data_IF_160626426578
#
_entry.id   IF_160626426578
#
_cell.length_a   1.000
_cell.length_b   1.000
_cell.length_c   1.000
_cell.angle_alpha   90.00
_cell.angle_beta   90.00
_cell.angle_gamma   90.00
#
_symmetry.space_group_name_H-M   'P 1'
#
loop_
_entity.id
_entity.type
_entity.pdbx_description
1 polymer ?
#
# COMPACT_ATOMS: atom_id res chain seq x y z
N UNK A 1 -21.79 36.58 17.00
CA UNK A 1 -21.04 37.45 18.12
C UNK A 1 -21.71 38.64 17.69
N UNK A 2 -22.23 39.29 18.29
CA UNK A 2 -22.29 40.88 18.37
C UNK A 2 -21.07 41.80 18.62
N UNK A 3 -21.07 42.58 17.40
CA UNK A 3 -20.06 44.11 17.50
C UNK A 3 -19.75 44.55 18.59
N UNK A 4 -18.52 45.01 18.71
CA UNK A 4 -18.13 45.83 19.97
C UNK A 4 -18.96 47.01 20.04
N UNK A 5 -19.23 47.74 21.15
CA UNK A 5 -20.00 48.99 21.60
C UNK A 5 -19.23 50.42 21.54
N UNK A 6 -18.27 50.67 19.76
CA UNK A 6 -17.98 51.94 19.28
C UNK A 6 -18.69 52.49 18.63
N UNK A 7 -18.52 53.70 18.31
CA UNK A 7 -19.23 54.17 17.05
C UNK A 7 -20.02 53.43 15.88
N UNK A 8 -18.50 52.95 15.57
CA UNK A 8 -18.16 52.42 14.13
C UNK A 8 -18.21 50.93 14.31
N UNK A 9 -18.26 49.98 15.30
CA UNK A 9 -18.58 49.15 15.67
C UNK A 9 -17.04 48.21 15.03
N UNK A 10 -15.79 49.09 15.67
CA UNK A 10 -14.59 48.75 15.65
C UNK A 10 -13.65 48.97 16.56
N UNK A 11 -12.70 47.77 16.65
CA UNK A 11 -11.09 48.24 17.58
C UNK A 11 -10.52 49.26 17.17
N UNK A 12 -10.19 50.07 18.37
CA UNK A 12 -8.98 51.44 18.10
C UNK A 12 -8.01 50.91 19.22
N UNK A 13 -7.02 51.41 18.72
CA UNK A 13 -5.71 51.52 19.95
C UNK A 13 -5.97 52.54 20.49
N UNK A 14 -5.33 52.33 21.67
CA UNK A 14 -4.77 53.86 22.80
C UNK A 14 -3.87 54.55 22.12
N UNK A 15 -3.58 55.98 22.00
CA UNK A 15 -2.28 56.45 21.73
C UNK A 15 -1.59 57.10 22.94
N UNK A 16 -2.30 56.60 24.05
CA UNK A 16 -1.71 56.54 25.62
C UNK A 16 -1.27 58.51 25.83
N UNK A 17 -1.98 59.04 24.88
CA UNK A 17 -1.79 60.39 24.94
C UNK A 17 -3.52 61.11 25.38
N UNK A 18 -4.30 60.94 24.42
CA UNK A 18 -5.46 61.37 23.75
C UNK A 18 -6.49 60.49 23.74
N UNK A 19 -6.11 58.89 22.90
CA UNK A 19 -7.16 58.34 23.04
C UNK A 19 -7.33 57.09 23.59
N UNK A 20 -8.29 56.90 24.33
CA UNK A 20 -8.62 55.61 25.05
C UNK A 20 -8.77 53.95 23.98
N UNK A 21 -8.11 53.13 24.52
CA UNK A 21 -8.16 52.23 23.32
C UNK A 21 -9.55 51.76 23.86
N UNK A 22 -10.01 50.92 23.17
CA UNK A 22 -11.19 50.14 22.72
C UNK A 22 -11.23 49.30 24.31
N UNK A 23 -12.31 49.35 25.02
CA UNK A 23 -12.75 48.35 26.17
C UNK A 23 -12.85 47.35 26.20
N UNK A 24 -12.66 46.15 26.45
CA UNK A 24 -13.26 44.60 26.08
C UNK A 24 -14.04 44.11 27.11
N UNK A 25 -15.33 44.50 26.94
CA UNK A 25 -16.44 44.48 28.12
C UNK A 25 -16.06 42.40 28.38
N UNK A 26 -16.25 42.02 29.70
CA UNK A 26 -16.70 40.54 29.93
C UNK A 26 -17.35 40.06 28.73
N UNK A 27 -18.69 40.87 28.84
CA UNK A 27 -19.66 40.24 27.96
C UNK A 27 -19.20 39.81 26.48
N UNK A 28 -18.25 40.36 26.17
CA UNK A 28 -18.14 40.77 24.19
C UNK A 28 -16.58 39.48 24.46
N UNK A 29 -15.25 39.29 25.29
CA UNK A 29 -14.94 38.09 25.24
C UNK A 29 -15.76 36.74 25.72
N UNK A 30 -16.80 36.64 26.70
CA UNK A 30 -17.13 35.37 26.22
C UNK A 30 -18.12 34.72 25.82
N UNK A 31 -18.32 36.15 24.95
CA UNK A 31 -19.09 35.36 23.75
C UNK A 31 -17.73 34.88 22.57
N UNK A 32 -17.07 35.09 22.56
CA UNK A 32 -15.50 34.82 21.47
C UNK A 32 -15.67 33.28 22.20
N UNK A 33 -15.32 33.34 23.55
CA UNK A 33 -15.06 31.93 24.12
C UNK A 33 -16.34 30.97 23.68
N UNK A 34 -17.77 31.50 24.23
CA UNK A 34 -18.56 30.70 23.82
C UNK A 34 -18.79 30.42 22.46
N UNK A 35 -18.47 31.08 21.24
CA UNK A 35 -18.31 30.83 19.76
C UNK A 35 -16.86 29.49 19.84
N UNK A 36 -16.08 29.60 20.57
CA UNK A 36 -15.06 28.78 19.77
C UNK A 36 -15.21 27.74 20.38
N UNK A 37 -15.68 27.72 21.71
CA UNK A 37 -16.15 26.18 22.59
C UNK A 37 -17.43 25.74 21.75
N UNK A 38 -18.64 26.35 21.08
CA UNK A 38 -19.30 25.76 20.19
C UNK A 38 -18.67 25.01 19.00
N UNK A 39 -17.46 25.86 18.41
CA UNK A 39 -17.01 24.75 17.48
C UNK A 39 -16.42 23.50 17.50
N UNK A 40 -15.45 23.91 19.42
CA UNK A 40 -15.24 22.57 19.40
C UNK A 40 -15.85 21.55 19.80
N UNK A 41 -17.50 21.37 20.44
CA UNK A 41 -18.26 20.98 20.85
C UNK A 41 -19.04 20.43 19.53
N UNK A 42 -19.25 20.61 18.56
CA UNK A 42 -19.69 20.36 17.14
C UNK A 42 -18.97 19.44 16.62
N UNK A 43 -17.52 19.57 16.83
CA UNK A 43 -16.82 18.92 16.69
C UNK A 43 -16.31 17.45 17.62
N UNK A 44 -16.85 16.92 18.36
CA UNK A 44 -17.01 16.47 19.85
C UNK A 44 -15.80 16.60 20.09
N UNK A 45 -15.21 17.75 20.50
CA UNK A 45 -13.74 17.74 21.20
C UNK A 45 -14.20 18.54 22.30
N UNK A 46 -13.37 17.57 23.40
CA UNK A 46 -13.43 18.11 25.20
C UNK A 46 -11.95 19.18 24.75
N UNK A 47 -12.69 20.60 25.74
CA UNK A 47 -11.90 21.45 25.49
C UNK A 47 -10.11 21.44 26.42
N UNK A 48 -9.01 21.99 25.70
CA UNK A 48 -8.14 21.13 26.80
C UNK A 48 -7.28 22.92 27.05
N UNK A 49 -6.94 23.16 28.29
CA UNK A 49 -6.00 24.19 28.19
C UNK A 49 -4.36 24.04 28.04
N UNK A 50 -3.79 22.82 27.21
CA UNK A 50 -2.63 22.48 27.41
C UNK A 50 -2.68 22.57 25.63
N UNK A 51 -3.87 22.66 24.99
CA UNK A 51 -3.64 22.10 23.15
C UNK A 51 -4.04 23.53 23.10
N UNK A 52 -3.10 24.77 22.27
CA UNK A 52 -3.43 25.38 21.44
C UNK A 52 -3.77 25.60 20.16
N UNK A 53 -4.47 24.79 19.81
CA UNK A 53 -4.61 24.42 18.25
C UNK A 53 -5.83 23.49 17.78
N UNK A 54 -6.43 23.41 19.38
CA UNK A 54 -7.80 22.75 19.01
C UNK A 54 -9.45 23.37 18.29
N UNK A 55 -9.06 24.58 18.48
CA UNK A 55 -10.24 25.05 17.28
C UNK A 55 -10.25 24.78 15.57
N UNK A 56 -8.43 24.81 15.47
CA UNK A 56 -8.36 24.02 14.05
C UNK A 56 -8.18 22.98 14.17
N UNK A 57 -7.99 21.67 15.11
CA UNK A 57 -8.44 20.61 14.71
C UNK A 57 -10.15 20.31 14.80
N UNK A 58 -10.82 20.72 15.33
CA UNK A 58 -12.38 21.41 15.23
C UNK A 58 -12.59 21.23 13.91
N UNK A 59 -12.18 22.54 13.22
CA UNK A 59 -12.70 22.82 11.79
C UNK A 59 -12.56 21.81 11.26
N UNK A 60 -10.61 21.07 11.11
CA UNK A 60 -10.88 20.19 9.98
C UNK A 60 -11.28 18.89 10.15
N UNK A 61 -11.70 18.70 10.96
CA UNK A 61 -13.17 18.07 11.82
C UNK A 61 -14.03 17.79 10.48
N UNK A 62 -14.67 18.55 11.26
CA UNK A 62 -16.25 19.61 10.43
C UNK A 62 -15.49 19.15 9.28
N UNK A 63 -15.13 19.79 8.52
CA UNK A 63 -14.56 20.04 7.40
C UNK A 63 -14.58 18.47 6.54
N UNK A 64 -14.10 17.60 7.03
CA UNK A 64 -14.01 16.02 6.70
C UNK A 64 -14.97 15.24 6.94
N UNK A 65 -15.94 15.87 8.00
CA UNK A 65 -17.06 15.15 8.25
C UNK A 65 -18.08 15.26 7.55
N UNK A 66 -18.09 16.86 6.85
CA UNK A 66 -18.68 17.38 5.51
C UNK A 66 -18.58 16.77 4.55
N UNK A 67 -16.92 16.55 4.40
CA UNK A 67 -16.73 16.37 2.85
C UNK A 67 -17.21 14.92 2.94
N UNK A 68 -16.73 13.84 3.85
CA UNK A 68 -17.52 12.32 3.82
C UNK A 68 -19.26 12.56 3.18
N UNK A 69 -20.16 13.54 3.48
CA UNK A 69 -20.94 13.66 3.13
C UNK A 69 -21.17 13.77 1.46
N UNK A 70 -19.97 14.68 0.78
CA UNK A 70 -19.92 14.99 -0.73
C UNK A 70 -19.61 14.24 -1.73
N UNK A 71 -18.70 12.94 -1.45
CA UNK A 71 -17.89 12.18 -2.21
C UNK A 71 -18.92 10.98 -2.55
N UNK A 72 -18.43 10.12 -3.59
CA UNK A 72 -19.11 9.32 -3.87
C UNK A 72 -18.55 8.17 -2.27
N UNK A 73 -19.84 7.27 -2.04
CA UNK A 73 -19.20 6.54 -0.80
C UNK A 73 -18.59 5.15 -1.58
N UNK A 74 -17.58 4.45 -0.63
CA UNK A 74 -16.94 3.12 -0.59
C UNK A 74 -18.23 2.43 -1.46
N UNK A 75 -17.69 1.50 -2.31
CA UNK A 75 -18.52 0.69 -2.90
C UNK A 75 -19.57 0.86 -4.03
N UNK A 76 -19.74 2.02 -4.09
CA UNK A 76 -20.44 3.24 -5.21
C UNK A 76 -19.55 2.58 -6.31
N UNK A 77 -20.31 2.16 -7.31
CA UNK A 77 -20.13 1.83 -8.62
C UNK A 77 -20.16 3.06 -10.18
N UNK A 78 -19.24 3.26 -10.91
CA UNK A 78 -19.46 4.44 -11.84
C UNK A 78 -18.76 4.01 -12.93
N UNK A 79 -19.32 4.90 -14.21
CA UNK A 79 -18.80 4.39 -15.39
C UNK A 79 -18.18 5.28 -15.42
N UNK A 80 -17.06 5.27 -16.03
CA UNK A 80 -15.51 6.22 -16.93
C UNK A 80 -15.99 5.85 -18.19
N UNK A 81 -16.07 6.88 -18.99
CA UNK A 81 -15.68 6.42 -20.60
C UNK A 81 -14.42 6.20 -20.85
N UNK A 82 -14.09 5.13 -21.88
CA UNK A 82 -12.96 4.66 -22.09
C UNK A 82 -11.28 5.13 -22.01
N UNK A 83 -11.61 6.63 -22.06
CA UNK A 83 -10.20 7.44 -21.56
C UNK A 83 -9.60 7.34 -20.67
N UNK A 84 -10.25 6.76 -19.58
CA UNK A 84 -9.54 7.03 -17.75
C UNK A 84 -8.96 5.33 -17.78
N UNK A 85 -7.62 5.02 -17.49
CA UNK A 85 -6.95 4.20 -17.30
C UNK A 85 -6.92 3.71 -15.93
N UNK A 86 -6.90 4.54 -14.92
CA UNK A 86 -6.49 4.26 -13.68
C UNK A 86 -6.59 5.01 -12.86
N UNK A 87 -8.18 5.46 -12.23
CA UNK A 87 -8.65 6.62 -11.53
C UNK A 87 -8.67 6.50 -9.70
N UNK A 88 -7.82 7.30 -9.32
CA UNK A 88 -7.27 7.47 -8.44
C UNK A 88 -8.53 6.69 -6.98
N UNK A 89 -7.94 5.66 -6.04
CA UNK A 89 -9.02 5.42 -5.01
C UNK A 89 -10.63 4.63 -5.94
N UNK A 90 -10.07 4.26 -7.03
CA UNK A 90 -11.06 3.28 -7.39
C UNK A 90 -10.51 1.92 -8.22
N UNK A 91 -11.32 0.92 -7.95
CA UNK A 91 -10.78 -0.43 -8.56
C UNK A 91 -11.90 -0.31 -9.89
N UNK A 92 -11.23 -1.49 -10.92
CA UNK A 92 -11.99 -1.89 -11.90
C UNK A 92 -13.13 -3.12 -11.28
N UNK A 93 -14.52 -2.76 -11.76
CA UNK A 93 -15.17 -3.20 -11.52
C UNK A 93 -15.48 -4.94 -12.63
N UNK A 94 -14.11 -5.92 -12.29
CA UNK A 94 -14.11 -7.16 -13.30
C UNK A 94 -14.05 -8.13 -13.35
N UNK A 95 -14.32 -8.25 -11.47
CA UNK A 95 -14.60 -9.32 -10.55
C UNK A 95 -13.10 -10.02 -10.20
N UNK A 96 -12.53 -9.03 -10.32
CA UNK A 96 -10.65 -9.91 -9.87
C UNK A 96 -11.24 -9.80 -7.90
N UNK A 97 -10.35 -10.22 -7.32
CA UNK A 97 -10.24 -10.11 -6.25
C UNK A 97 -9.11 -8.92 -5.50
N UNK A 98 -9.18 -8.51 -4.29
CA UNK A 98 -8.64 -7.62 -3.86
C UNK A 98 -8.04 -7.31 -2.41
N UNK A 99 -6.97 -7.21 -1.55
CA UNK A 99 -6.95 -7.27 -0.68
C UNK A 99 -7.30 -6.66 0.44
N UNK A 100 -8.01 -7.64 1.70
CA UNK A 100 -8.87 -7.13 2.47
C UNK A 100 -7.57 -5.54 3.80
N UNK A 101 -6.61 -6.33 3.92
CA UNK A 101 -5.81 -5.59 4.59
C UNK A 101 -5.56 -3.95 3.73
N UNK A 102 -5.65 -3.85 2.74
CA UNK A 102 -5.42 -2.38 1.75
C UNK A 102 -6.83 -1.98 1.60
N UNK A 103 -8.20 -2.37 1.83
CA UNK A 103 -9.24 -2.11 1.43
C UNK A 103 -10.46 -2.49 2.32
N UNK A 104 -10.01 -2.15 3.60
CA UNK A 104 -10.96 -2.96 4.49
C UNK A 104 -12.32 -2.60 4.46
N UNK A 105 -12.62 -1.45 4.36
CA UNK A 105 -14.11 -0.88 4.32
C UNK A 105 -15.06 -1.24 2.88
N UNK A 106 -13.88 -1.63 1.59
CA UNK A 106 -14.94 -2.00 0.72
C UNK A 106 -15.19 -3.37 1.20
N UNK A 107 -14.42 -3.97 2.06
CA UNK A 107 -14.55 -5.76 2.28
C UNK A 107 -15.80 -5.55 3.17
N UNK A 108 -15.88 -4.71 3.58
CA UNK A 108 -17.66 -4.24 4.64
C UNK A 108 -18.52 -4.22 3.83
N UNK A 109 -18.09 -3.17 3.06
CA UNK A 109 -19.71 -3.14 2.21
C UNK A 109 -19.94 -4.81 1.38
N UNK A 110 -18.84 -5.08 0.58
CA UNK A 110 -19.05 -6.20 -0.34
C UNK A 110 -19.63 -7.31 0.36
N UNK A 111 -19.26 -7.26 1.27
CA UNK A 111 -19.44 -9.06 2.25
C UNK A 111 -18.10 -9.87 1.83
N UNK A 112 -17.26 -9.51 1.09
CA UNK A 112 -16.60 -10.39 0.60
C UNK A 112 -15.27 -10.12 -0.35
N UNK A 113 -14.45 -10.35 -0.32
CA UNK A 113 -12.52 -10.15 -1.07
C UNK A 113 -12.80 -10.10 -2.48
N UNK A 114 -13.72 -10.09 -2.62
CA UNK A 114 -14.08 -9.97 -4.91
C UNK A 114 -14.58 -9.03 -5.30
N UNK A 115 -14.13 -8.22 -6.06
CA UNK A 115 -15.34 -6.98 -7.15
C UNK A 115 -16.76 -7.67 -7.67
N UNK A 116 -17.51 -6.53 -8.13
CA UNK A 116 -18.47 -7.18 -8.92
C UNK A 116 -17.74 -7.59 -10.53
N UNK A 117 -18.02 -8.06 -11.11
CA UNK A 117 -17.63 -8.68 -12.56
C UNK A 117 -19.24 -7.72 -13.39
N UNK A 118 -19.16 -6.88 -13.85
CA UNK A 118 -19.61 -5.76 -14.67
C UNK A 118 -18.92 -5.56 -16.11
N UNK A 119 -18.40 -6.72 -16.48
CA UNK A 119 -17.49 -6.81 -17.51
C UNK A 119 -18.26 -7.76 -18.34
N UNK A 120 -19.29 -8.26 -17.86
CA UNK A 120 -20.27 -9.72 -18.66
C UNK A 120 -20.85 -9.27 -20.00
N UNK A 121 -20.31 -9.36 -21.08
CA UNK A 121 -20.83 -9.47 -22.45
C UNK A 121 -21.22 -10.87 -22.97
N UNK A 122 -22.74 -9.92 -23.61
CA UNK A 122 -23.92 -11.06 -24.29
C UNK A 122 -23.32 -10.71 -25.69
N UNK A 123 -22.00 -10.39 -26.18
CA UNK A 123 -21.53 -10.51 -27.42
C UNK A 123 -21.30 -11.99 -27.83
N UNK A 124 -21.77 -12.01 -28.94
CA UNK A 124 -21.97 -13.68 -29.88
C UNK A 124 -23.48 -14.58 -29.65
N UNK A 125 -24.32 -13.28 -28.88
CA UNK A 125 -25.80 -13.98 -28.50
C UNK A 125 -26.36 -13.43 -29.59
N UNK A 126 -27.14 -14.69 -30.53
CA UNK A 126 -27.69 -14.44 -31.25
C UNK A 126 -29.54 -14.35 -31.09
N UNK A 127 -30.62 -13.92 -31.69
CA UNK A 127 -31.72 -13.45 -31.43
C UNK A 127 -32.56 -13.33 -32.92
N UNK A 128 -33.52 -13.71 -32.65
CA UNK A 128 -34.61 -12.98 -33.94
C UNK A 128 -35.59 -11.80 -33.36
N UNK A 129 -35.86 -10.61 -34.52
CA UNK A 129 -36.12 -9.79 -35.14
C UNK A 129 -37.08 -9.69 -35.58
N UNK A 130 -37.79 -8.84 -35.56
CA UNK A 130 -39.68 -8.84 -35.70
C UNK A 130 -39.57 -7.78 -36.96
N UNK A 131 -38.60 -7.12 -36.79
CA UNK A 131 -38.18 -6.03 -37.11
C UNK A 131 -37.35 -5.48 -38.22
N UNK A 132 -37.40 -4.70 -39.75
CA UNK A 132 -35.94 -4.61 -40.88
C UNK A 132 -35.25 -4.35 -39.98
N UNK A 133 -35.33 -3.27 -39.35
CA UNK A 133 -34.89 -1.88 -39.05
C UNK A 133 -33.77 -2.71 -37.66
N UNK A 134 -32.57 -2.85 -37.97
CA UNK A 134 -31.28 -3.55 -36.86
C UNK A 134 -31.15 -2.68 -36.09
N UNK A 135 -31.17 -2.73 -34.74
CA UNK A 135 -30.52 -1.72 -34.02
C UNK A 135 -28.97 -1.88 -33.65
N UNK A 136 -28.68 -0.33 -33.03
CA UNK A 136 -27.27 -0.49 -32.45
C UNK A 136 -26.70 -1.57 -31.76
N UNK A 137 -25.49 -1.73 -32.35
CA UNK A 137 -24.76 -3.16 -31.51
C UNK A 137 -25.18 -4.32 -31.85
N UNK A 138 -26.05 -4.52 -33.03
CA UNK A 138 -26.29 -5.92 -33.63
C UNK A 138 -25.90 -5.81 -35.21
N UNK A 139 -25.78 -7.21 -35.74
CA UNK A 139 -25.61 -7.65 -37.05
C UNK A 139 -26.44 -8.57 -37.62
N UNK A 140 -27.03 -8.39 -39.12
CA UNK A 140 -27.81 -9.63 -39.32
C UNK A 140 -26.75 -10.76 -39.78
N UNK A 141 -27.00 -12.09 -39.32
CA UNK A 141 -26.39 -12.92 -38.52
C UNK A 141 -25.60 -13.69 -40.13
N UNK A 142 -26.40 -12.97 -41.11
CA UNK A 142 -25.76 -13.45 -42.76
C UNK A 142 -24.72 -12.54 -43.29
N UNK A 143 -24.35 -11.48 -42.67
CA UNK A 143 -23.61 -10.45 -42.52
C UNK A 143 -22.48 -10.02 -41.96
N UNK A 144 -22.46 -11.25 -41.15
CA UNK A 144 -21.11 -11.58 -40.71
C UNK A 144 -19.54 -11.20 -41.10
N UNK A 145 -19.62 -12.31 -42.18
CA UNK A 145 -18.59 -12.46 -42.94
C UNK A 145 -17.92 -11.06 -43.56
N UNK A 146 -19.29 -10.05 -44.02
CA UNK A 146 -18.77 -9.16 -44.70
C UNK A 146 -18.85 -7.68 -43.57
N UNK A 147 -19.54 -7.83 -42.44
CA UNK A 147 -19.44 -6.91 -41.55
C UNK A 147 -18.70 -6.78 -40.12
N UNK A 148 -18.41 -7.84 -39.94
CA UNK A 148 -16.81 -8.67 -38.75
C UNK A 148 -16.12 -7.97 -39.16
N UNK A 149 -15.37 -7.16 -38.49
CA UNK A 149 -13.69 -7.04 -38.95
C UNK A 149 -13.19 -7.12 -37.24
N UNK A 150 -11.94 -7.40 -37.16
CA UNK A 150 -10.89 -7.09 -36.01
C UNK A 150 -11.10 -5.98 -35.34
N UNK A 151 -11.15 -5.00 -36.33
CA UNK A 151 -11.32 -2.93 -36.14
C UNK A 151 -12.58 -3.40 -35.48
N UNK A 152 -13.53 -3.53 -36.05
CA UNK A 152 -14.90 -2.67 -36.21
C UNK A 152 -15.97 -3.34 -34.62
N UNK A 153 -15.59 -4.67 -34.52
CA UNK A 153 -15.88 -5.66 -33.77
C UNK A 153 -14.92 -6.56 -32.72
N UNK A 154 -14.02 -6.03 -32.11
CA UNK A 154 -12.91 -7.41 -31.66
C UNK A 154 -13.16 -8.13 -30.96
N UNK A 155 -14.41 -7.95 -29.75
CA UNK A 155 -14.54 -9.21 -29.25
C UNK A 155 -15.22 -10.39 -30.01
N UNK A 156 -16.28 -9.84 -30.69
CA UNK A 156 -17.26 -10.97 -31.54
C UNK A 156 -16.61 -11.32 -32.45
N UNK A 157 -15.42 -10.90 -33.80
CA UNK A 157 -14.38 -11.43 -34.19
C UNK A 157 -13.19 -12.54 -33.91
N UNK A 158 -12.83 -12.08 -32.32
CA UNK A 158 -12.11 -13.09 -31.52
C UNK A 158 -12.73 -14.66 -31.17
N UNK A 159 -14.09 -13.73 -30.81
CA UNK A 159 -15.22 -15.26 -30.81
C UNK A 159 -15.00 -16.35 -31.80
N UNK A 160 -15.80 -16.02 -32.82
CA UNK A 160 -16.14 -15.98 -34.04
C UNK A 160 -14.57 -17.27 -34.75
N UNK A 161 -13.62 -16.14 -34.64
CA UNK A 161 -12.63 -16.77 -35.15
C UNK A 161 -11.88 -18.48 -34.32
N UNK A 162 -11.92 -18.00 -33.19
CA UNK A 162 -11.51 -18.93 -32.22
C UNK A 162 -12.71 -20.64 -32.54
N UNK A 163 -13.50 -20.14 -32.88
CA UNK A 163 -14.86 -21.32 -33.00
C UNK A 163 -14.39 -21.85 -34.00
N UNK A 164 -14.39 -20.90 -35.46
CA UNK A 164 -14.20 -21.40 -36.84
C UNK A 164 -13.02 -21.21 -37.43
N UNK A 165 -12.02 -20.51 -37.14
CA UNK A 165 -10.35 -20.74 -37.69
C UNK A 165 -10.34 -18.94 -38.54
N UNK A 166 -11.95 -18.70 -38.89
CA UNK A 166 -11.60 -17.53 -39.90
C UNK A 166 -13.02 -16.78 -39.84
N UNK A 167 -13.14 -15.43 -40.28
CA UNK A 167 -14.36 -15.29 -40.10
C UNK A 167 -15.13 -15.57 -41.73
N UNK A 168 -14.87 -15.86 -42.61
CA UNK A 168 -15.10 -16.20 -43.94
C UNK A 168 -15.54 -18.09 -43.72
N UNK A 169 -14.93 -18.21 -42.41
CA UNK A 169 -15.69 -20.29 -42.38
C UNK A 169 -16.79 -20.02 -41.23
N UNK A 170 -17.39 -19.21 -40.67
CA UNK A 170 -18.58 -18.76 -40.24
C UNK A 170 -19.85 -19.29 -41.03
N UNK A 171 -20.38 -20.23 -40.58
CA UNK A 171 -21.65 -20.91 -41.68
C UNK A 171 -22.60 -19.71 -41.53
N UNK A 172 -23.33 -19.70 -42.46
CA UNK A 172 -24.29 -18.87 -42.95
C UNK A 172 -25.77 -19.20 -42.17
N UNK A 173 -26.50 -18.96 -41.76
CA UNK A 173 -28.31 -19.27 -41.66
C UNK A 173 -29.16 -19.24 -42.79
N UNK A 174 -28.67 -18.80 -43.81
CA UNK A 174 -29.52 -18.66 -45.02
C UNK A 174 -30.94 -18.86 -44.65
N UNK A 175 -31.62 -19.84 -45.56
CA UNK A 175 -33.07 -20.25 -45.36
C UNK A 175 -33.37 -21.17 -44.30
N UNK A 176 -32.47 -21.21 -43.77
CA UNK A 176 -32.86 -22.84 -42.18
C UNK A 176 -32.77 -22.32 -41.19
N UNK A 177 -33.95 -23.23 -40.52
CA UNK A 177 -34.28 -23.66 -39.13
C UNK A 177 -32.88 -23.38 -38.16
N UNK A 178 -32.97 -22.62 -37.01
CA UNK A 178 -32.14 -23.19 -36.00
C UNK A 178 -32.43 -24.13 -35.03
N UNK A 179 -31.30 -25.11 -35.12
CA UNK A 179 -31.62 -26.33 -33.62
C UNK A 179 -30.48 -26.22 -32.79
N UNK A 180 -30.96 -27.08 -31.87
CA UNK A 180 -29.60 -26.83 -30.91
C UNK A 180 -28.40 -27.92 -31.12
N UNK A 181 -27.52 -28.12 -30.67
CA UNK A 181 -26.14 -28.65 -31.24
C UNK A 181 -26.12 -29.72 -29.80
N UNK A 182 -26.12 -30.83 -29.80
CA UNK A 182 -26.69 -31.92 -29.62
C UNK A 182 -25.37 -33.16 -29.96
N UNK A 183 -25.28 -34.03 -28.85
CA UNK A 183 -24.57 -35.64 -29.39
C UNK A 183 -23.98 -35.41 -30.63
N UNK A 184 -23.69 -36.03 -31.95
CA UNK A 184 -22.79 -35.71 -33.12
C UNK A 184 -22.85 -34.71 -33.53
N UNK A 185 -23.76 -33.53 -33.38
CA UNK A 185 -23.95 -32.43 -34.23
C UNK A 185 -23.56 -31.53 -33.46
N UNK A 186 -22.58 -30.78 -34.04
CA UNK A 186 -22.03 -29.57 -33.28
C UNK A 186 -22.36 -28.72 -34.07
N UNK A 187 -21.80 -27.20 -32.93
CA UNK A 187 -22.31 -25.83 -33.81
C UNK A 187 -21.59 -25.94 -35.03
N UNK A 188 -22.52 -24.99 -35.44
CA UNK A 188 -22.40 -24.63 -36.93
C UNK A 188 -22.28 -25.69 -38.14
N UNK A 189 -23.09 -26.84 -37.77
CA UNK A 189 -23.41 -27.83 -38.81
C UNK A 189 -24.29 -27.47 -39.70
N UNK A 190 -23.98 -27.64 -40.79
CA UNK A 190 -25.48 -27.49 -41.43
C UNK A 190 -26.19 -28.43 -42.17
N UNK A 191 -27.15 -28.71 -42.02
CA UNK A 191 -27.97 -30.25 -42.77
C UNK A 191 -29.08 -29.25 -43.83
N UNK A 192 -29.33 -30.54 -44.69
CA UNK A 192 -30.21 -30.52 -46.02
C UNK A 192 -31.38 -30.86 -45.02
N UNK A 193 -32.79 -30.48 -46.39
CA UNK A 193 -34.12 -30.65 -45.75
C UNK A 193 -33.92 -32.63 -45.30
N UNK A 194 -34.44 -33.15 -44.60
CA UNK A 194 -35.14 -34.35 -44.50
C UNK A 194 -36.37 -34.66 -44.58
N UNK A 195 -37.20 -35.62 -45.54
CA UNK A 195 -38.87 -36.10 -44.79
C UNK A 195 -38.31 -37.59 -43.95
N UNK A 196 -39.56 -37.65 -43.38
CA UNK A 196 -39.61 -39.57 -42.82
C UNK A 196 -40.18 -39.60 -43.80
N UNK A 197 -40.39 -41.54 -43.63
CA UNK A 197 -40.33 -42.14 -44.81
C UNK A 197 -42.14 -42.27 -45.72
N UNK A 198 -42.07 -42.38 -46.34
CA UNK A 198 -43.27 -42.27 -47.04
C UNK A 198 -43.87 -43.63 -47.54
N UNK A 199 -45.11 -43.95 -47.05
CA UNK A 199 -45.03 -45.66 -47.46
C UNK A 199 -46.63 -45.87 -47.81
N UNK A 200 -46.54 -46.73 -48.71
CA UNK A 200 -47.87 -47.48 -49.52
C UNK A 200 -47.45 -48.74 -49.84
N UNK A 201 -48.41 -49.28 -50.11
CA UNK A 201 -48.68 -50.38 -50.90
C UNK A 201 -49.26 -50.58 -52.35
N UNK A 202 -48.40 -51.78 -52.68
CA UNK A 202 -49.28 -51.98 -54.33
C UNK A 202 -49.59 -53.67 -54.02
N UNK A 203 -50.66 -54.20 -54.06
CA UNK A 203 -51.09 -55.60 -54.54
C UNK A 203 -51.23 -56.72 -55.49
N UNK A 204 -50.68 -57.01 -55.81
CA UNK A 204 -51.08 -58.00 -56.94
C UNK A 204 -51.98 -59.21 -56.69
N UNK A 205 -53.03 -59.82 -57.04
CA UNK A 205 -53.67 -61.13 -56.49
C UNK A 205 -53.95 -61.47 -57.56
N UNK A 206 -53.25 -63.04 -57.84
CA UNK A 206 -53.29 -63.92 -58.72
C UNK A 206 -54.39 -65.19 -57.86
N UNK A 207 -55.64 -65.38 -59.20
CA UNK A 207 -56.32 -66.36 -58.84
C UNK A 207 -57.29 -66.57 -60.00
N UNK A 208 -57.36 -67.41 -60.07
CA UNK A 208 -57.71 -68.44 -61.49
C UNK A 208 -58.41 -67.87 -62.64
N UNK A 209 -59.10 -66.96 -62.47
CA UNK A 209 -59.55 -66.50 -64.04
C UNK A 209 -59.12 -64.69 -63.50
N UNK A 210 -58.90 -63.94 -62.99
CA UNK A 210 -58.29 -62.38 -62.93
C UNK A 210 -56.48 -62.45 -62.93
N UNK A 211 -56.69 -61.91 -64.36
CA UNK A 211 -54.94 -62.01 -64.92
C UNK A 211 -54.52 -60.20 -64.57
N UNK A 212 -55.01 -59.69 -63.44
CA UNK A 212 -55.10 -58.01 -63.46
C UNK A 212 -53.64 -57.97 -62.43
N UNK A 213 -52.80 -57.52 -63.41
CA UNK A 213 -51.21 -57.25 -62.05
C UNK A 213 -51.43 -56.34 -60.95
N UNK A 214 -52.26 -55.62 -60.69
CA UNK A 214 -52.33 -54.86 -59.06
C UNK A 214 -53.78 -54.80 -59.17
N UNK A 215 -54.30 -54.78 -57.89
CA UNK A 215 -55.59 -54.76 -57.71
C UNK A 215 -56.31 -54.22 -56.58
N UNK A 216 -55.22 -53.69 -55.82
CA UNK A 216 -55.06 -52.40 -54.91
C UNK A 216 -54.05 -51.70 -54.56
N UNK A 217 -54.15 -50.60 -54.52
CA UNK A 217 -53.20 -49.58 -54.11
C UNK A 217 -53.46 -48.70 -52.50
N UNK A 218 -52.56 -48.36 -51.65
CA UNK A 218 -53.10 -47.81 -50.47
C UNK A 218 -51.60 -47.05 -50.37
N UNK A 219 -52.04 -45.68 -49.32
CA UNK A 219 -51.15 -44.71 -48.60
C UNK A 219 -50.58 -44.04 -50.17
N UNK A 220 -49.55 -43.52 -50.14
CA UNK A 220 -49.00 -42.77 -51.69
C UNK A 220 -49.17 -43.01 -52.55
N UNK A 221 -49.75 -44.63 -53.03
CA UNK A 221 -49.91 -45.25 -53.89
C UNK A 221 -51.27 -44.90 -54.19
N UNK A 222 -51.89 -44.90 -55.98
CA UNK A 222 -52.91 -44.81 -56.37
C UNK A 222 -52.70 -45.56 -58.13
N UNK A 223 -54.05 -45.83 -58.24
CA UNK A 223 -53.92 -45.88 -60.03
C UNK A 223 -55.55 -45.89 -60.45
N UNK A 224 -55.33 -45.77 -61.64
CA UNK A 224 -55.96 -45.29 -62.46
C UNK A 224 -57.37 -46.20 -62.44
N UNK A 225 -58.49 -45.63 -62.78
CA UNK A 225 -59.58 -46.48 -62.98
C UNK A 225 -59.39 -47.25 -64.39
N UNK A 226 -58.53 -46.28 -65.38
CA UNK A 226 -58.96 -46.64 -66.76
C UNK A 226 -57.97 -48.19 -67.29
N UNK A 227 -58.81 -48.72 -68.47
CA UNK A 227 -58.60 -50.07 -68.47
C UNK A 227 -57.40 -50.16 -69.88
N UNK A 228 -56.47 -49.38 -69.72
CA UNK A 228 -55.40 -49.95 -70.75
C UNK A 228 -54.98 -49.08 -71.26
N UNK A 229 -55.80 -47.51 -71.74
CA UNK A 229 -54.95 -46.66 -72.64
C UNK A 229 -53.30 -46.07 -71.99
N UNK A 230 -53.06 -45.78 -70.88
CA UNK A 230 -51.63 -45.77 -70.30
C UNK A 230 -51.04 -46.69 -69.58
N UNK A 231 -50.84 -47.46 -69.69
CA UNK A 231 -49.97 -48.87 -69.01
C UNK A 231 -48.75 -48.31 -68.72
N UNK A 232 -48.12 -48.51 -67.49
CA UNK A 232 -46.82 -48.39 -66.89
C UNK A 232 -46.36 -49.91 -67.22
N UNK A 233 -46.96 -50.80 -67.01
CA UNK A 233 -46.56 -52.45 -67.05
C UNK A 233 -47.93 -53.04 -67.57
N UNK A 234 -47.49 -54.03 -68.95
CA UNK A 234 -48.53 -55.03 -69.79
C UNK A 234 -47.62 -56.54 -69.17
N UNK A 235 -49.26 -57.55 -69.15
CA UNK A 235 -48.93 -58.48 -68.72
C UNK A 235 -48.73 -59.93 -69.70
N UNK A 236 -48.74 -59.61 -71.16
CA UNK A 236 -48.76 -60.16 -72.05
C UNK A 236 -48.86 -59.49 -73.40
N UNK A 237 -48.20 -60.04 -74.36
CA UNK A 237 -48.17 -59.83 -75.97
C UNK A 237 -49.01 -60.27 -76.50
N UNK A 238 -50.11 -60.46 -77.16
CA UNK A 238 -50.83 -60.86 -78.26
C UNK A 238 -52.42 -61.67 -77.80
N UNK A 239 -53.00 -61.84 -76.49
CA UNK A 239 -53.79 -62.32 -76.29
C UNK A 239 -55.24 -60.92 -75.57
N UNK A 240 -56.44 -61.13 -76.64
CA UNK A 240 -57.18 -60.28 -76.46
C UNK A 240 -57.98 -60.17 -75.36
N UNK A 241 -57.79 -61.20 -74.35
CA UNK A 241 -58.63 -61.22 -72.80
C UNK A 241 -57.66 -60.47 -71.60
N UNK A 242 -56.68 -60.06 -72.25
CA UNK A 242 -55.89 -59.15 -71.02
C UNK A 242 -55.13 -57.81 -71.83
N UNK A 243 -56.10 -57.50 -72.43
CA UNK A 243 -55.32 -56.20 -73.18
C UNK A 243 -55.92 -55.04 -72.59
N UNK A 244 -57.10 -55.11 -71.60
CA UNK A 244 -57.80 -54.51 -70.83
C UNK A 244 -57.32 -54.18 -69.67
N UNK A 245 -56.84 -55.19 -69.08
CA UNK A 245 -56.04 -55.05 -67.84
C UNK A 245 -55.27 -54.59 -66.96
N UNK A 246 -54.90 -53.63 -68.38
CA UNK A 246 -53.30 -52.48 -67.54
C UNK A 246 -53.97 -51.54 -66.35
N UNK A 247 -52.94 -51.27 -65.86
CA UNK A 247 -53.12 -50.07 -64.48
C UNK A 247 -51.91 -49.20 -64.51
N UNK A 248 -52.07 -47.41 -64.47
CA UNK A 248 -50.99 -46.86 -64.30
C UNK A 248 -51.13 -47.00 -63.28
N UNK A 249 -50.10 -47.37 -62.13
CA UNK A 249 -49.57 -46.90 -61.22
C UNK A 249 -49.20 -45.30 -61.11
N UNK A 250 -49.20 -44.46 -59.82
CA UNK A 250 -48.75 -42.81 -59.91
C UNK A 250 -48.30 -43.14 -58.36
N UNK A 251 -47.30 -42.70 -57.85
CA UNK A 251 -46.91 -42.68 -56.82
C UNK A 251 -47.17 -40.76 -56.37
N UNK A 252 -48.18 -40.40 -55.53
CA UNK A 252 -48.19 -39.18 -55.20
C UNK A 252 -48.73 -39.36 -53.55
N UNK A 253 -47.05 -37.91 -53.57
CA UNK A 253 -47.25 -37.98 -51.99
C UNK A 253 -47.97 -36.93 -50.83
N UNK A 254 -49.09 -36.13 -52.15
CA UNK A 254 -49.64 -35.19 -51.38
C UNK A 254 -51.08 -35.98 -50.84
N UNK A 255 -51.44 -37.36 -51.28
CA UNK A 255 -52.16 -38.46 -50.76
C UNK A 255 -51.86 -38.87 -49.58
N UNK A 256 -50.50 -38.52 -48.52
CA UNK A 256 -50.16 -38.73 -47.34
C UNK A 256 -49.63 -37.45 -46.44
N UNK A 257 -49.36 -36.42 -46.93
CA UNK A 257 -48.72 -35.69 -46.56
C UNK A 257 -48.81 -34.11 -47.56
N UNK A 258 -48.89 -33.02 -46.82
CA UNK A 258 -48.91 -31.61 -47.75
C UNK A 258 -47.77 -32.01 -48.42
N UNK A 259 -47.72 -30.70 -49.61
CA UNK A 259 -46.74 -30.83 -50.69
C UNK A 259 -46.43 -29.59 -50.78
N UNK A 260 -45.06 -29.20 -51.60
CA UNK A 260 -44.57 -27.88 -51.87
C UNK A 260 -43.15 -28.00 -52.56
N UNK A 261 -43.04 -26.98 -53.14
CA UNK A 261 -41.60 -27.41 -53.46
C UNK A 261 -40.31 -26.90 -52.74
N UNK A 262 -40.97 -26.83 -51.59
CA UNK A 262 -39.91 -27.38 -50.33
C UNK A 262 -40.52 -27.82 -49.39
N UNK A 263 -39.95 -28.69 -48.68
CA UNK A 263 -40.08 -29.22 -47.41
C UNK A 263 -39.62 -28.49 -46.10
N UNK A 264 -40.84 -28.10 -45.18
CA UNK A 264 -40.90 -27.22 -44.43
C UNK A 264 -41.99 -27.55 -43.25
N UNK A 265 -41.74 -26.97 -41.93
CA UNK A 265 -42.95 -26.99 -41.44
C UNK A 265 -43.74 -25.63 -41.49
N UNK A 266 -44.70 -25.21 -40.70
CA UNK A 266 -45.16 -23.97 -40.52
C UNK A 266 -44.15 -23.15 -39.82
N UNK A 267 -44.24 -22.06 -40.73
CA UNK A 267 -43.47 -20.95 -40.06
C UNK A 267 -43.45 -19.89 -39.93
N UNK A 268 -42.48 -18.70 -39.39
CA UNK A 268 -42.69 -17.25 -39.45
C UNK A 268 -41.59 -16.68 -39.84
N UNK A 269 -41.30 -15.61 -40.67
CA UNK A 269 -40.37 -15.60 -40.98
C UNK A 269 -39.91 -13.59 -40.31
N UNK A 270 -38.53 -14.23 -39.08
CA UNK A 270 -38.16 -13.07 -38.50
C UNK A 270 -36.40 -12.61 -38.73
N UNK A 271 -35.99 -11.72 -38.54
CA UNK A 271 -34.45 -11.32 -38.78
C UNK A 271 -33.48 -11.82 -37.67
N UNK A 272 -32.69 -12.77 -38.18
CA UNK A 272 -31.45 -13.23 -37.35
C UNK A 272 -30.98 -12.29 -37.26
N UNK A 273 -30.48 -12.28 -35.92
CA UNK A 273 -29.45 -11.36 -35.43
C UNK A 273 -28.67 -11.70 -34.50
N UNK A 274 -27.06 -11.32 -34.57
CA UNK A 274 -26.04 -11.21 -33.42
C UNK A 274 -26.02 -10.09 -32.46
N UNK A 275 -25.46 -10.18 -31.39
CA UNK A 275 -25.28 -8.73 -30.89
C UNK A 275 -23.54 -8.82 -31.16
N UNK A 276 -23.20 -7.71 -31.72
CA UNK A 276 -21.61 -7.60 -32.15
C UNK A 276 -20.81 -6.23 -31.14
N UNK A 277 -21.78 -5.75 -30.27
CA UNK A 277 -21.06 -4.83 -29.46
C UNK A 277 -21.95 -4.96 -28.07
N UNK A 278 -21.52 -4.11 -26.96
CA UNK A 278 -22.45 -3.98 -25.61
C UNK A 278 -22.77 -2.89 -25.51
N UNK A 279 -24.09 -2.73 -25.08
CA UNK A 279 -24.42 -0.93 -25.30
C UNK A 279 -23.39 -0.20 -24.41
N UNK A 280 -22.77 -0.60 -23.66
CA UNK A 280 -21.61 -0.09 -22.77
C UNK A 280 -19.89 -0.03 -23.28
N UNK A 281 -19.55 -0.64 -24.63
CA UNK A 281 -18.39 -0.87 -24.55
C UNK A 281 -17.40 0.27 -24.72
N UNK A 282 -17.87 1.54 -25.04
CA UNK A 282 -17.14 2.97 -24.54
C UNK A 282 -17.37 2.94 -22.86
N UNK A 283 -17.62 2.26 -22.25
CA UNK A 283 -17.64 2.63 -20.49
C UNK A 283 -17.15 1.80 -19.85
N UNK A 284 -15.87 1.76 -18.98
CA UNK A 284 -15.45 1.00 -18.20
C UNK A 284 -16.12 1.42 -16.69
N UNK A 285 -16.65 0.14 -16.11
CA UNK A 285 -16.91 0.29 -14.41
C UNK A 285 -15.91 0.34 -13.77
N UNK A 286 -16.01 0.81 -12.56
CA UNK A 286 -15.82 1.47 -11.56
C UNK A 286 -15.38 1.55 -10.46
N UNK A 287 -15.03 0.94 -9.08
CA UNK A 287 -15.95 0.61 -7.77
C UNK A 287 -14.90 1.60 -6.67
N UNK A 288 -15.88 2.27 -6.00
CA UNK A 288 -14.73 3.38 -5.00
C UNK A 288 -14.17 2.37 -4.00
N UNK A 289 -13.02 1.91 -4.19
CA UNK A 289 -12.36 1.33 -2.97
C UNK A 289 -11.84 2.26 -2.01
N UNK A 290 -11.69 3.35 -2.09
CA UNK A 290 -11.72 4.33 -0.81
C UNK A 290 -11.63 5.63 -1.55
N UNK A 291 -11.83 6.70 0.21
CA UNK A 291 -11.88 7.98 -0.75
C UNK A 291 -10.75 8.48 -0.48
N UNK A 292 -10.39 9.47 -1.03
CA UNK A 292 -9.34 10.54 -0.92
C UNK A 292 -8.57 10.47 0.18
N UNK A 293 -7.48 9.13 0.32
CA UNK A 293 -6.53 9.40 1.33
C UNK A 293 -6.22 10.90 1.62
N UNK A 294 -7.04 12.17 1.74
CA UNK A 294 -6.37 12.99 2.69
C UNK A 294 -5.46 12.78 3.40
N UNK A 295 -4.54 12.26 3.83
CA UNK A 295 -3.73 11.60 4.83
C UNK A 295 -3.63 13.15 5.16
N UNK A 296 -4.41 13.10 6.50
CA UNK A 296 -3.83 14.13 7.51
C UNK A 296 -2.81 13.92 8.24
N UNK A 297 -1.52 12.59 8.49
CA UNK A 297 -1.00 12.31 8.14
C UNK A 297 -0.29 12.39 7.16
N UNK A 298 0.01 12.91 6.02
CA UNK A 298 1.32 13.23 5.10
C UNK A 298 1.98 14.04 6.57
N UNK A 299 2.43 13.23 6.97
CA UNK A 299 3.68 13.03 8.03
C UNK A 299 5.01 13.98 6.72
N UNK A 300 5.09 14.84 6.56
CA UNK A 300 5.99 15.38 5.75
C UNK A 300 7.07 14.71 5.78
N UNK A 301 7.48 13.66 4.85
CA UNK A 301 8.51 13.20 4.78
C UNK A 301 10.05 13.84 5.09
N UNK A 302 9.70 14.80 4.70
CA UNK A 302 11.37 16.15 4.59
C UNK A 302 10.48 16.50 6.66
N UNK A 303 9.75 16.68 7.00
CA UNK A 303 9.77 17.39 8.18
C UNK A 303 9.83 15.70 9.14
N UNK A 304 9.63 14.59 8.65
CA UNK A 304 9.62 13.39 9.76
C UNK A 304 12.09 12.90 9.52
N UNK A 305 11.84 13.12 8.23
CA UNK A 305 13.31 13.02 8.00
C UNK A 305 14.24 14.11 8.52
N UNK A 306 13.81 15.21 8.61
CA UNK A 306 14.54 16.66 9.42
C UNK A 306 14.15 16.00 11.01
N UNK A 307 13.33 15.81 11.49
CA UNK A 307 13.55 15.46 12.85
C UNK A 307 13.78 14.14 13.10
N UNK A 308 13.89 13.09 12.08
CA UNK A 308 14.99 11.96 12.20
C UNK A 308 16.72 12.56 12.26
N UNK A 309 16.65 12.91 11.19
CA UNK A 309 17.92 13.61 11.30
C UNK A 309 18.58 14.83 12.32
N UNK A 310 17.57 15.71 13.13
CA UNK A 310 18.17 16.30 14.09
C UNK A 310 17.48 15.80 15.01
N UNK A 311 17.07 14.40 15.29
CA UNK A 311 17.80 13.59 16.69
C UNK A 311 18.63 12.55 16.60
N UNK A 312 19.10 12.67 14.91
CA UNK A 312 20.54 11.98 14.69
C UNK A 312 21.67 12.64 15.17
N UNK A 313 21.64 14.04 15.16
CA UNK A 313 22.54 15.35 15.23
C UNK A 313 21.90 15.49 16.57
N UNK A 314 20.84 15.19 17.56
CA UNK A 314 21.05 16.02 18.83
C UNK A 314 21.15 14.72 20.24
N UNK A 315 22.14 14.27 20.29
CA UNK A 315 22.39 14.13 21.87
C UNK A 315 21.53 12.68 22.50
N UNK A 316 22.03 11.27 22.57
CA UNK A 316 22.01 10.41 23.27
C UNK A 316 23.53 9.76 23.44
N UNK A 317 24.07 9.69 22.30
CA UNK A 317 25.45 9.13 22.10
C UNK A 317 25.90 9.88 21.05
N UNK A 318 27.20 10.76 21.39
CA UNK A 318 28.58 11.22 20.66
C UNK A 318 27.85 11.21 19.22
N UNK A 319 28.08 12.66 18.58
CA UNK A 319 28.29 12.97 17.08
C UNK A 319 29.35 11.77 16.81
N UNK A 320 29.58 11.11 15.52
CA UNK A 320 30.56 9.98 15.16
C UNK A 320 31.98 11.36 14.86
N UNK A 321 31.81 12.11 14.69
CA UNK A 321 32.73 13.47 14.49
C UNK A 321 33.26 14.58 15.60
N UNK A 322 33.18 14.34 16.81
CA UNK A 322 33.09 15.06 17.77
C UNK A 322 34.47 14.63 18.39
N UNK A 323 35.61 15.90 18.07
CA UNK A 323 36.97 15.66 18.78
C UNK A 323 37.04 16.56 19.78
N UNK A 324 37.55 16.51 20.97
CA UNK A 324 38.15 17.29 21.74
C UNK A 324 39.50 18.02 21.08
N UNK A 325 39.51 18.97 21.50
CA UNK A 325 41.28 19.56 20.95
C UNK A 325 41.53 19.85 22.60
N UNK A 326 43.19 19.71 22.63
CA UNK A 326 43.38 20.61 24.11
C UNK A 326 42.98 21.80 24.78
N UNK A 327 42.71 23.08 23.79
CA UNK A 327 42.07 24.05 24.00
C UNK A 327 40.86 23.99 24.63
N UNK A 328 39.97 23.04 24.33
CA UNK A 328 38.52 22.63 25.17
C UNK A 328 38.65 22.03 26.32
N UNK A 329 39.61 21.71 27.09
CA UNK A 329 39.73 21.18 28.35
C UNK A 329 40.15 22.34 28.70
N UNK A 330 39.16 23.41 29.69
CA UNK A 330 39.67 24.58 30.27
C UNK A 330 40.20 24.60 31.37
N UNK A 331 40.37 23.57 32.34
CA UNK A 331 40.50 23.34 33.52
C UNK A 331 42.05 22.26 33.37
N UNK A 332 42.60 21.98 32.25
CA UNK A 332 43.66 21.23 32.13
C UNK A 332 45.10 21.54 32.85
N UNK A 333 45.28 22.52 32.44
CA UNK A 333 46.71 23.36 33.49
C UNK A 333 46.30 23.35 34.76
N UNK A 334 45.09 23.74 35.44
CA UNK A 334 44.64 23.77 36.75
C UNK A 334 44.96 22.17 37.45
N UNK A 335 44.41 21.37 36.68
CA UNK A 335 44.61 19.62 37.04
C UNK A 335 45.98 19.58 37.10
N UNK A 336 46.73 19.54 36.65
CA UNK A 336 48.06 19.52 36.46
C UNK A 336 48.86 20.06 37.19
N UNK A 337 48.67 21.81 37.18
CA UNK A 337 49.63 22.74 38.03
C UNK A 337 49.12 21.88 40.13
N UNK A 338 47.75 20.77 39.84
CA UNK A 338 47.54 20.55 41.29
C UNK A 338 48.62 18.98 41.49
N UNK A 339 48.89 18.40 40.63
CA UNK A 339 49.85 17.31 40.73
C UNK A 339 51.29 17.59 40.63
N UNK A 340 51.87 18.95 40.34
CA UNK A 340 53.09 19.30 41.26
C UNK A 340 53.08 20.22 42.11
N UNK A 341 52.28 20.61 42.63
CA UNK A 341 52.28 21.62 43.87
C UNK A 341 53.30 21.69 44.69
N UNK A 342 54.53 22.96 44.83
CA UNK A 342 55.71 23.30 45.46
C UNK A 342 55.77 24.69 46.00
N UNK A 343 56.98 24.37 46.48
CA UNK A 343 56.95 25.48 47.47
C UNK A 343 58.63 25.75 47.53
N UNK A 344 59.39 26.55 46.76
CA UNK A 344 60.40 26.91 46.47
C UNK A 344 61.52 27.88 47.28
N UNK A 345 61.40 27.28 48.57
CA UNK A 345 62.05 28.31 49.29
C UNK A 345 63.28 27.82 49.90
N UNK A 346 63.77 28.58 51.00
CA UNK A 346 65.07 27.78 52.20
C UNK A 346 64.23 26.84 52.93
N UNK A 347 62.87 26.68 53.04
CA UNK A 347 62.22 25.97 53.63
C UNK A 347 61.15 25.28 52.53
N UNK A 348 61.40 24.50 52.14
CA UNK A 348 60.15 24.18 51.45
C UNK A 348 59.89 22.81 50.90
N UNK A 349 58.49 22.50 49.54
CA UNK A 349 58.65 21.23 49.71
C UNK A 349 58.28 20.96 47.91
N UNK A 350 58.07 19.61 47.71
CA UNK A 350 58.10 19.60 46.24
C UNK A 350 56.92 18.60 45.95
N UNK A 351 55.97 18.56 45.66
CA UNK A 351 54.54 17.52 45.44
C UNK A 351 55.29 16.75 43.96
N UNK A 352 55.04 15.16 43.86
CA UNK A 352 55.00 14.58 42.30
C UNK A 352 53.90 13.77 42.22
N UNK A 353 53.55 13.93 40.88
CA UNK A 353 52.26 13.11 40.18
C UNK A 353 52.19 12.19 40.90
N UNK A 354 52.94 11.48 40.86
CA UNK A 354 53.18 9.53 41.96
C UNK A 354 52.34 9.99 43.35
N UNK A 355 52.17 11.14 43.64
CA UNK A 355 51.57 11.48 44.74
C UNK A 355 53.10 11.27 46.30
N UNK A 356 53.84 11.26 46.19
CA UNK A 356 55.38 11.48 46.56
C UNK A 356 55.59 12.93 46.84
N UNK A 357 55.83 13.06 48.30
CA UNK A 357 55.91 14.43 48.51
C UNK A 357 57.71 14.30 49.06
N UNK A 358 58.62 15.72 49.05
CA UNK A 358 59.82 15.55 49.55
C UNK A 358 59.65 17.13 49.72
N UNK A 359 60.56 17.12 50.97
CA UNK A 359 60.49 18.54 51.91
C UNK A 359 61.90 18.59 52.19
N UNK A 360 62.27 19.84 52.44
CA UNK A 360 63.63 20.04 53.13
C UNK A 360 63.50 21.57 53.69
N UNK A 361 64.71 21.84 54.41
CA UNK A 361 65.08 23.15 55.49
C UNK A 361 66.51 23.11 55.76
N UNK A 362 66.30 23.97 56.84
CA UNK A 362 67.79 24.12 57.63
C UNK A 362 67.48 24.77 58.74
N UNK A 363 68.07 24.88 59.95
CA UNK A 363 68.48 25.51 61.16
C UNK A 363 69.46 25.31 61.76
N UNK A 364 69.36 26.64 62.84
CA UNK A 364 70.80 26.54 63.51
C UNK A 364 70.42 25.24 64.91
N UNK A 365 71.70 24.05 65.24
CA UNK A 365 71.25 23.34 66.58
C UNK A 365 72.04 23.87 67.34
N UNK A 366 71.98 23.80 67.94
CA UNK A 366 73.15 24.19 69.42
C UNK A 366 73.69 22.88 69.80
N UNK A 367 75.34 23.28 70.76
CA UNK A 367 76.05 22.18 71.43
C UNK A 367 75.48 20.95 71.82
N UNK A 368 75.08 19.73 71.33
CA UNK A 368 74.16 18.47 71.89
C UNK A 368 72.59 18.71 71.64
N UNK A 369 72.48 19.65 70.59
CA UNK A 369 71.18 20.24 70.36
C UNK A 369 70.24 19.12 69.97
N UNK A 370 69.01 18.88 70.35
CA UNK A 370 67.68 17.80 69.50
C UNK A 370 66.37 19.05 69.70
N UNK A 371 66.59 19.88 68.22
CA UNK A 371 65.54 20.93 68.23
C UNK A 371 64.33 20.28 67.22
N UNK A 372 62.55 20.68 67.51
CA UNK A 372 61.69 20.20 66.46
C UNK A 372 61.96 21.03 65.21
N UNK A 373 61.35 20.64 63.85
CA UNK A 373 61.45 20.95 62.44
C UNK A 373 59.59 20.58 62.57
N UNK A 374 58.75 21.91 61.71
CA UNK A 374 58.26 21.50 61.28
C UNK A 374 57.66 21.68 59.73
N UNK A 375 57.36 20.47 58.91
CA UNK A 375 57.36 20.21 57.72
C UNK A 375 56.18 21.62 56.72
N UNK A 376 56.61 21.89 55.86
CA UNK A 376 55.81 22.92 55.24
C UNK A 376 54.32 22.16 54.72
N UNK A 377 54.03 21.01 54.78
CA UNK A 377 53.02 20.72 54.85
C UNK A 377 52.85 18.95 55.02
N UNK A 378 51.61 18.75 55.65
CA UNK A 378 51.46 17.64 56.51
C UNK A 378 51.48 15.96 55.21
N UNK A 379 52.56 15.31 55.41
CA UNK A 379 52.80 13.91 54.65
C UNK A 379 51.26 12.95 54.97
N UNK A 380 50.25 13.08 54.13
CA UNK A 380 48.51 12.69 53.84
C UNK A 380 48.85 10.98 55.04
N UNK A 381 49.66 10.65 54.09
CA UNK A 381 49.24 9.12 55.19
C UNK A 381 50.49 8.74 55.83
N UNK A 382 52.11 9.35 55.52
CA UNK A 382 53.29 8.64 56.14
C UNK A 382 54.35 9.71 55.79
N UNK A 383 55.14 9.73 56.64
CA UNK A 383 56.93 10.12 56.02
C UNK A 383 57.34 9.22 56.10
N UNK A 384 57.98 8.63 54.87
CA UNK A 384 58.86 7.44 55.15
C UNK A 384 60.80 7.55 55.63
N UNK A 385 60.77 8.63 55.30
CA UNK A 385 62.22 9.03 55.58
C UNK A 385 62.64 10.27 56.04
N UNK A 386 63.63 10.41 57.16
CA UNK A 386 64.51 11.87 57.08
C UNK A 386 65.81 11.63 57.53
N UNK A 387 66.50 12.55 56.27
CA UNK A 387 67.89 12.72 56.76
C UNK A 387 68.37 14.10 57.01
N UNK A 388 69.08 13.93 57.84
CA UNK A 388 69.86 14.72 58.74
C UNK A 388 71.49 15.06 58.24
N UNK A 389 71.89 15.95 57.73
CA UNK A 389 72.96 16.71 57.30
C UNK A 389 73.68 17.76 57.87
N UNK A 390 74.80 18.11 58.64
CA UNK A 390 75.31 19.12 59.25
C UNK A 390 76.44 19.56 58.34
N UNK A 391 76.33 21.17 58.36
CA UNK A 391 77.48 21.51 57.85
C UNK A 391 78.56 22.01 57.97
N UNK A 392 79.89 21.87 58.45
CA UNK A 392 81.30 22.06 59.02
C UNK A 392 82.08 22.48 58.03
N UNK A 393 82.88 24.02 58.32
CA UNK A 393 83.22 24.46 56.94
C UNK A 393 85.31 23.75 57.15
N UNK A 394 85.29 22.84 57.70
CA UNK A 394 86.55 22.49 57.66
C UNK A 394 86.65 20.71 57.61
N UNK A 395 87.63 19.89 57.79
CA UNK A 395 87.68 18.25 58.06
C UNK A 395 87.73 18.17 59.83
N UNK A 396 86.67 17.46 60.19
CA UNK A 396 86.83 16.91 61.06
C UNK A 396 88.03 16.07 61.44
N UNK A 397 89.10 16.84 62.67
CA UNK A 397 90.28 16.22 62.35
C UNK A 397 90.55 15.72 64.36
N UNK A 398 91.90 14.59 64.73
CA UNK A 398 92.00 14.16 65.38
C UNK A 398 90.89 12.95 66.18
N UNK A 399 90.82 13.08 67.52
CA UNK A 399 89.64 12.71 68.00
C UNK A 399 88.35 13.07 68.27
N UNK A 400 88.38 14.26 67.90
CA UNK A 400 86.73 14.58 67.20
C UNK A 400 85.87 14.12 66.37
N UNK A 401 84.31 14.37 66.92
CA UNK A 401 82.98 13.81 66.35
C UNK A 401 82.33 14.95 66.41
N UNK A 402 81.59 14.63 65.25
CA UNK A 402 80.51 15.92 64.98
C UNK A 402 79.48 14.73 64.03
N UNK A 403 78.18 14.32 64.27
CA UNK A 403 76.95 13.59 64.08
C UNK A 403 75.81 14.02 63.85
N UNK A 404 75.32 14.39 63.18
CA UNK A 404 73.74 14.91 62.51
C UNK A 404 72.82 13.50 62.64
N UNK A 405 71.97 13.97 63.82
CA UNK A 405 70.61 12.56 63.79
C UNK A 405 69.14 13.37 63.53
N UNK A 406 68.13 12.42 63.37
CA UNK A 406 66.95 13.04 63.00
C UNK A 406 66.34 11.67 63.96
N UNK A 407 64.98 12.32 64.54
CA UNK A 407 64.40 11.30 65.17
C UNK A 407 63.25 11.60 65.64
N UNK A 408 61.96 11.56 66.64
CA UNK A 408 60.57 11.96 66.46
C UNK A 408 59.91 12.14 65.27
N UNK A 409 59.99 11.41 64.10
CA UNK A 409 59.21 11.68 63.21
C UNK A 409 57.96 11.39 62.92
N UNK A 410 57.24 11.93 62.27
CA UNK A 410 55.90 12.15 62.38
C UNK A 410 55.21 12.51 61.54
N UNK A 411 53.99 12.56 60.85
CA UNK A 411 53.52 13.08 59.99
C UNK A 411 53.76 14.58 59.46
N UNK A 412 53.64 15.74 60.38
CA UNK A 412 53.45 16.87 60.78
C UNK A 412 55.28 17.44 60.82
N UNK A 413 56.30 17.12 60.82
CA UNK A 413 57.91 17.01 61.71
C UNK A 413 58.80 16.27 61.90
N UNK A 414 59.58 16.61 62.23
CA UNK A 414 60.69 15.47 63.10
C UNK A 414 61.07 16.43 64.09
N UNK A 415 62.31 16.00 64.70
CA UNK A 415 63.60 16.91 65.52
C UNK A 415 64.60 15.95 64.79
N UNK A 416 66.04 17.25 64.36
CA UNK A 416 66.97 17.37 64.36
C UNK A 416 68.28 17.72 65.30
N UNK A 417 68.82 16.57 65.76
CA UNK A 417 70.19 17.23 66.43
C UNK A 417 71.63 16.96 65.90
N UNK A 418 72.62 17.40 66.53
CA UNK A 418 74.18 17.16 66.29
C UNK A 418 74.13 16.26 68.22
N UNK A 419 75.11 15.70 67.63
CA UNK A 419 75.99 15.40 68.79
C UNK A 419 77.75 15.52 68.11
N UNK A 420 78.44 15.79 69.58
CA UNK A 420 79.79 16.41 68.87
C UNK A 420 80.64 16.07 70.34
N UNK A 421 82.02 16.29 69.71
CA UNK A 421 82.78 15.70 71.13
C UNK A 421 84.53 16.75 70.40
N UNK A 422 84.34 17.79 71.50
CA UNK A 422 85.60 18.86 70.66
C UNK A 422 85.35 19.58 69.80
N UNK A 423 84.26 19.84 69.05
CA UNK A 423 83.99 21.42 68.08
C UNK A 423 82.47 21.88 68.90
N UNK A 424 83.07 22.93 68.75
CA UNK A 424 81.94 24.13 69.74
C UNK A 424 81.23 24.73 68.62
N UNK A 425 80.11 25.30 69.40
CA UNK A 425 79.19 26.31 68.46
C UNK A 425 77.85 25.49 67.89
N UNK A 426 76.70 26.59 67.54
CA UNK A 426 75.65 25.77 67.24
C UNK A 426 76.08 25.72 65.91
N UNK A 427 75.33 24.61 64.89
CA UNK A 427 75.63 24.17 63.45
C UNK A 427 74.14 24.32 62.75
N UNK A 428 74.81 24.86 61.23
CA UNK A 428 73.09 24.17 60.54
C UNK A 428 73.28 23.12 60.43
N UNK A 429 71.78 22.47 60.58
CA UNK A 429 71.56 21.07 60.01
C UNK A 429 70.53 21.53 58.82
N UNK A 430 71.07 20.81 57.91
CA UNK A 430 69.81 20.62 56.53
C UNK A 430 69.35 19.45 57.36
N UNK A 431 67.94 19.60 56.58
CA UNK A 431 66.60 18.56 56.76
C UNK A 431 66.54 17.71 55.25
N UNK A 432 66.13 16.74 54.65
CA UNK A 432 65.49 16.33 53.94
C UNK A 432 64.28 15.12 54.45
N UNK A 433 63.30 15.70 53.98
CA UNK A 433 62.32 14.57 54.97
C UNK A 433 61.51 13.95 53.47
N UNK A 434 60.77 12.56 52.96
CA UNK A 434 59.63 11.96 52.00
C UNK A 434 59.26 11.40 52.35
N UNK A 435 58.00 11.65 52.02
CA UNK A 435 56.34 10.39 52.10
C UNK A 435 55.63 10.92 51.10
N UNK A 436 54.42 10.64 51.45
CA UNK A 436 52.87 10.95 50.70
C UNK A 436 51.80 10.43 51.52
#
# INVERSE_FOLDING_TARGET
>A
MHPIETPDKTFHDGDGVSELGTILPAWWLNQVQSELLAVLTAAGIQPDKAKPNQVVEALRKIIDEQAGGKGLPVGAVVGFPRAISSPEGYLKADGSTFAQATYPDLYRVLGGNKLPNLTRSDVGMTAYFPIEAIPDGWIKYDEVATKVTQSAYPELYRLLVAQYGSIDAVPKAEDRFIRNASGSLAVGTQQGDTIRNITGGIEALYSGYRYTLYTKADGAFTMDLDDGANSTFSSSKGDSDHNNRKKRVVFDASRSVPTADEVRPKALAMVLCIKAQNSLDDVVMWIKAFGKVTNAGTLDAATLAADIQRKANRDEVAPKAHTHRAADITDFAQAVGNLFAAQKAATGYQKMANGLIVEWGSLQVPDDGFLPVVFPVAFPNACLNVQATVIFESAVTYSYILAAHAGKITKTGCHVGISENGIVGSKTVHWLAIGY
#
